data_IF_772683894370
#
_entry.id   IF_772683894370
#
_cell.length_a   1.000
_cell.length_b   1.000
_cell.length_c   1.000
_cell.angle_alpha   90.00
_cell.angle_beta   90.00
_cell.angle_gamma   90.00
#
_symmetry.space_group_name_H-M   'P 1'
#
loop_
_entity.id
_entity.type
_entity.pdbx_description
1 polymer ?
#
# COMPACT_ATOMS: atom_id res chain seq x y z
N UNK A 1 13.32 5.77 14.67
CA UNK A 1 12.47 5.15 15.62
C UNK A 1 11.20 5.81 15.29
N UNK A 2 10.04 4.88 15.80
CA UNK A 2 8.59 4.80 15.66
C UNK A 2 8.41 6.19 15.70
N UNK A 3 7.92 7.26 15.24
CA UNK A 3 6.63 8.08 15.86
C UNK A 3 8.49 9.61 15.26
N UNK A 4 9.33 9.05 15.26
CA UNK A 4 10.06 10.53 14.54
C UNK A 4 9.94 10.91 13.48
N UNK A 5 10.40 11.90 12.73
CA UNK A 5 10.50 12.16 11.35
C UNK A 5 11.36 11.86 10.35
N UNK A 6 11.03 11.54 9.27
CA UNK A 6 12.32 11.83 8.68
C UNK A 6 12.10 12.84 6.89
N UNK A 7 13.04 13.22 6.79
CA UNK A 7 12.91 14.40 5.14
C UNK A 7 13.30 13.51 3.98
N UNK A 8 12.27 13.05 3.12
CA UNK A 8 12.39 12.60 1.89
C UNK A 8 11.19 13.45 1.41
N UNK A 9 11.57 13.42 -0.33
CA UNK A 9 10.72 13.95 -1.34
C UNK A 9 10.77 12.47 -2.27
N UNK A 10 9.43 12.26 -2.75
CA UNK A 10 9.15 11.29 -3.67
C UNK A 10 9.43 11.91 -5.06
N UNK A 11 10.15 11.63 -6.29
CA UNK A 11 10.26 12.16 -7.55
C UNK A 11 8.97 12.09 -8.38
N UNK A 12 8.32 11.15 -8.09
CA UNK A 12 7.28 10.63 -8.95
C UNK A 12 6.16 11.27 -8.17
N UNK A 13 5.67 12.08 -7.49
CA UNK A 13 4.47 12.22 -6.89
C UNK A 13 3.88 13.63 -7.23
N UNK A 14 5.09 14.85 -7.56
CA UNK A 14 5.43 15.55 -7.67
C UNK A 14 5.84 16.93 -6.47
N UNK A 15 6.16 18.34 -6.92
CA UNK A 15 6.38 19.12 -6.24
C UNK A 15 5.70 19.44 -4.62
N UNK A 16 6.06 19.15 -3.60
CA UNK A 16 5.94 19.53 -2.29
C UNK A 16 6.41 18.93 -1.38
N UNK A 17 7.17 19.85 -0.46
CA UNK A 17 7.61 19.62 0.44
C UNK A 17 6.88 19.24 1.72
N UNK A 18 7.88 17.51 2.05
CA UNK A 18 6.40 16.81 3.22
C UNK A 18 6.06 17.85 4.23
N UNK A 19 5.10 18.50 4.39
CA UNK A 19 4.58 19.54 5.14
C UNK A 19 4.25 18.57 6.66
N UNK A 20 4.48 19.62 7.37
CA UNK A 20 4.45 19.35 9.00
C UNK A 20 3.24 18.45 9.39
N UNK A 21 2.13 18.50 8.69
CA UNK A 21 1.03 17.77 8.67
C UNK A 21 1.25 16.35 8.83
N UNK A 22 0.47 15.58 9.53
CA UNK A 22 0.13 14.29 9.57
C UNK A 22 -0.95 13.54 9.91
N UNK A 23 -0.78 12.60 9.35
CA UNK A 23 -2.63 12.25 9.79
C UNK A 23 -2.12 10.81 11.24
N UNK A 24 -1.10 11.09 11.65
CA UNK A 24 -0.88 10.12 12.95
C UNK A 24 -1.92 10.82 14.42
N UNK A 25 -2.32 10.67 14.77
CA UNK A 25 -3.09 11.21 16.13
C UNK A 25 -2.71 10.71 17.52
N UNK A 26 -1.80 10.76 18.13
CA UNK A 26 -0.84 10.74 19.50
C UNK A 26 -1.82 10.55 20.34
N UNK A 27 -2.79 10.94 20.23
CA UNK A 27 -4.16 10.95 21.72
C UNK A 27 -4.73 9.61 20.91
N UNK A 28 -5.08 9.25 20.22
CA UNK A 28 -5.96 8.04 19.52
C UNK A 28 -5.21 6.97 19.08
N UNK A 29 -3.78 7.18 18.32
CA UNK A 29 -3.47 6.02 18.24
C UNK A 29 -2.50 5.04 19.00
N UNK A 30 -2.27 3.97 18.37
CA UNK A 30 -1.59 3.14 19.49
C UNK A 30 -0.13 2.66 18.51
N UNK A 31 1.30 2.72 19.56
CA UNK A 31 2.07 1.93 19.46
C UNK A 31 2.35 0.30 19.44
N UNK A 32 2.01 -0.64 18.23
CA UNK A 32 1.88 -2.28 18.68
C UNK A 32 3.39 -2.62 18.86
N UNK A 33 4.23 -3.49 19.69
CA UNK A 33 4.98 -4.33 19.17
C UNK A 33 4.46 -5.80 19.12
N UNK A 34 4.88 -6.19 17.77
CA UNK A 34 4.62 -7.43 17.19
C UNK A 34 5.62 -8.46 16.79
N UNK A 35 5.57 -9.93 17.28
CA UNK A 35 6.66 -11.32 16.73
C UNK A 35 5.61 -12.35 16.18
N UNK A 36 6.82 -12.59 14.98
CA UNK A 36 6.40 -13.25 14.24
C UNK A 36 7.91 -14.45 14.65
N UNK A 37 7.71 -15.53 14.54
CA UNK A 37 8.58 -16.64 13.83
C UNK A 37 8.32 -17.08 12.52
N UNK A 38 9.32 -16.81 11.66
CA UNK A 38 9.73 -18.16 10.35
C UNK A 38 10.83 -18.99 10.40
N UNK A 39 10.18 -20.43 10.26
CA UNK A 39 10.95 -21.66 10.30
C UNK A 39 11.44 -21.98 8.52
N UNK A 40 12.90 -21.82 8.47
CA UNK A 40 13.16 -22.36 7.00
C UNK A 40 13.74 -23.81 6.91
N UNK A 41 13.60 -23.99 5.89
CA UNK A 41 13.95 -25.46 5.52
C UNK A 41 14.82 -26.21 6.47
N UNK A 42 16.09 -25.33 6.37
CA UNK A 42 17.41 -25.82 6.87
C UNK A 42 17.26 -25.92 8.09
N UNK A 43 16.05 -25.81 9.13
CA UNK A 43 15.88 -25.41 10.54
C UNK A 43 16.40 -23.99 11.67
N UNK A 44 16.90 -23.25 10.12
CA UNK A 44 17.09 -22.04 11.07
C UNK A 44 15.62 -21.22 11.30
N UNK A 45 15.75 -20.73 12.50
CA UNK A 45 14.34 -20.02 12.97
C UNK A 45 15.08 -18.75 13.13
N UNK A 46 13.89 -17.82 12.13
CA UNK A 46 13.77 -16.01 12.27
C UNK A 46 12.75 -15.43 13.47
N UNK A 47 13.78 -14.51 14.11
CA UNK A 47 12.25 -14.06 14.92
C UNK A 47 12.55 -12.31 14.35
N UNK A 48 10.96 -12.16 13.79
CA UNK A 48 10.98 -11.08 13.51
C UNK A 48 10.12 -10.33 14.67
N UNK A 49 10.35 -8.83 14.82
CA UNK A 49 10.37 -7.82 15.54
C UNK A 49 9.95 -6.91 14.88
N UNK A 50 8.15 -6.38 14.76
CA UNK A 50 7.87 -4.82 14.58
C UNK A 50 7.41 -4.21 15.68
N UNK A 51 7.93 -2.83 15.44
CA UNK A 51 7.36 -1.64 16.41
C UNK A 51 6.33 -1.15 15.45
N UNK A 52 4.95 -0.57 15.52
CA UNK A 52 4.16 0.17 14.36
C UNK A 52 2.94 0.89 15.27
N UNK A 53 3.11 1.81 14.65
CA UNK A 53 1.52 3.10 14.63
C UNK A 53 0.91 2.48 13.76
N UNK A 54 -0.73 2.13 14.56
CA UNK A 54 -1.74 1.62 14.16
C UNK A 54 -2.62 2.95 14.82
N UNK A 55 -3.54 3.25 13.90
CA UNK A 55 -4.87 4.01 13.85
C UNK A 55 -6.13 3.22 14.65
N UNK A 56 -6.70 3.59 15.80
CA UNK A 56 -7.79 3.15 15.90
C UNK A 56 -8.77 2.38 15.92
N UNK A 57 -9.12 2.43 14.18
CA UNK A 57 -9.94 1.74 13.34
C UNK A 57 -9.15 0.10 12.98
N UNK A 58 -7.93 0.48 12.70
CA UNK A 58 -6.88 -0.79 12.50
C UNK A 58 -6.98 -2.09 13.97
N UNK A 59 -6.57 -1.45 15.02
CA UNK A 59 -6.60 -1.85 16.45
C UNK A 59 -7.72 -2.77 17.00
N UNK A 60 -8.94 -1.72 16.47
CA UNK A 60 -10.32 -2.85 16.67
C UNK A 60 -10.71 -3.25 15.59
N UNK A 61 -10.48 -3.38 14.52
CA UNK A 61 -10.86 -4.29 13.33
C UNK A 61 -9.59 -5.37 13.29
N UNK A 62 -8.96 -5.92 13.95
CA UNK A 62 -8.10 -6.85 14.07
C UNK A 62 -7.96 -7.40 15.64
N UNK A 63 -8.61 -6.84 16.09
CA UNK A 63 -8.93 -7.08 17.78
C UNK A 63 -7.60 -6.87 18.34
N UNK A 64 -6.17 -5.74 18.06
CA UNK A 64 -5.10 -6.02 18.23
C UNK A 64 -4.41 -5.74 19.91
N UNK A 65 -5.36 -6.90 20.62
CA UNK A 65 -4.96 -6.71 21.95
C UNK A 65 -3.48 -7.80 22.26
N UNK A 66 -3.10 -7.48 23.28
CA UNK A 66 -1.95 -8.17 24.13
C UNK A 66 -2.23 -9.82 23.86
N UNK A 67 -1.40 -10.43 23.34
CA UNK A 67 -1.77 -11.77 22.46
C UNK A 67 -2.22 -12.59 21.63
N UNK A 68 -3.02 -11.37 21.09
CA UNK A 68 -3.37 -11.60 19.83
C UNK A 68 -2.76 -12.15 18.83
N UNK A 69 -3.39 -12.58 17.55
CA UNK A 69 -2.42 -12.72 16.55
C UNK A 69 -3.19 -11.82 14.91
N UNK A 70 -2.08 -11.14 14.82
CA UNK A 70 -2.68 -10.04 13.60
C UNK A 70 -2.10 -10.05 12.39
N UNK A 71 -2.50 -9.61 11.43
CA UNK A 71 -1.57 -9.59 10.13
C UNK A 71 -0.83 -8.40 10.41
N UNK A 72 0.54 -8.53 9.69
CA UNK A 72 1.62 -7.83 9.37
C UNK A 72 1.59 -6.03 8.73
N UNK A 73 1.45 -5.09 9.25
CA UNK A 73 1.31 -4.13 8.89
C UNK A 73 2.13 -3.53 7.91
N UNK A 74 2.98 -4.31 7.38
CA UNK A 74 3.76 -3.66 6.08
C UNK A 74 3.77 -4.57 4.80
N UNK A 75 4.84 -4.06 3.55
CA UNK A 75 5.04 -5.06 2.66
C UNK A 75 5.79 -6.10 2.58
N UNK A 76 5.40 -7.66 3.34
CA UNK A 76 6.16 -8.94 3.39
C UNK A 76 7.17 -9.02 1.92
N UNK A 77 6.89 -8.86 1.29
CA UNK A 77 7.45 -9.53 -0.22
C UNK A 77 8.44 -8.79 -0.72
N UNK A 78 8.77 -7.52 0.14
CA UNK A 78 10.04 -6.80 -0.27
C UNK A 78 10.79 -7.28 0.89
N UNK A 79 10.35 -7.89 2.06
CA UNK A 79 11.35 -7.90 2.98
C UNK A 79 11.92 -9.39 2.68
N UNK A 80 11.09 -10.25 1.98
CA UNK A 80 11.34 -11.85 1.69
C UNK A 80 10.64 -12.23 2.61
N UNK A 81 9.64 -11.76 3.04
CA UNK A 81 8.98 -12.82 4.05
C UNK A 81 7.40 -13.30 3.76
N UNK A 82 6.72 -14.31 3.99
CA UNK A 82 5.78 -15.16 3.54
C UNK A 82 4.28 -14.19 3.38
N UNK A 83 3.56 -13.92 2.52
CA UNK A 83 2.60 -13.08 2.71
C UNK A 83 1.20 -13.14 3.47
N UNK A 84 1.23 -14.14 4.23
CA UNK A 84 0.41 -14.57 4.91
C UNK A 84 1.05 -14.77 6.66
N UNK A 85 2.23 -14.37 6.56
CA UNK A 85 2.98 -14.35 7.79
C UNK A 85 1.77 -13.27 9.26
N UNK A 86 1.95 -14.04 9.98
CA UNK A 86 1.22 -13.17 10.96
C UNK A 86 2.06 -13.17 12.63
N UNK A 87 1.84 -12.25 13.08
CA UNK A 87 2.72 -11.98 14.40
C UNK A 87 1.75 -11.75 15.45
N UNK A 88 1.82 -12.14 16.81
CA UNK A 88 1.69 -12.34 18.10
C UNK A 88 1.72 -10.70 18.56
N UNK A 89 0.85 -9.98 19.09
CA UNK A 89 0.81 -8.91 19.95
C UNK A 89 1.25 -9.00 21.09
N UNK A 90 2.74 -8.46 20.98
CA UNK A 90 3.36 -8.20 22.53
C UNK A 90 3.51 -7.52 23.38
N UNK A 91 2.97 -6.06 22.91
CA UNK A 91 2.48 -4.81 23.61
C UNK A 91 1.33 -3.92 22.71
N UNK A 92 0.35 -3.20 23.39
CA UNK A 92 -0.29 -2.14 22.20
C UNK A 92 -0.57 -0.97 23.87
N UNK A 93 0.67 -0.36 22.98
CA UNK A 93 1.31 1.20 24.38
C UNK A 93 0.74 2.23 23.82
N UNK A 94 0.35 3.62 24.40
CA UNK A 94 -0.48 4.65 23.56
C UNK A 94 0.66 5.22 23.30
N UNK A 95 0.75 5.88 21.89
CA UNK A 95 1.41 6.76 20.59
C UNK A 95 2.45 7.46 21.70
N UNK A 96 3.55 7.56 20.97
CA UNK A 96 4.06 8.39 22.03
C UNK A 96 3.89 10.08 21.16
N UNK A 97 4.60 10.80 21.95
CA UNK A 97 4.36 12.26 21.01
C UNK A 97 4.67 12.76 20.00
N UNK A 98 4.40 13.10 18.95
CA UNK A 98 4.88 13.43 17.65
C UNK A 98 5.42 14.80 17.73
N UNK A 99 6.62 14.91 17.55
CA UNK A 99 6.97 16.26 17.44
C UNK A 99 7.01 17.11 16.26
N UNK A 100 6.03 18.13 16.18
CA UNK A 100 6.06 19.54 15.15
C UNK A 100 7.48 19.36 13.78
N UNK A 101 7.00 19.12 12.96
CA UNK A 101 8.40 19.62 12.59
C UNK A 101 8.09 18.85 10.95
N UNK A 102 9.68 19.55 10.26
CA UNK A 102 9.30 18.97 8.24
C UNK A 102 9.57 17.25 8.58
N UNK A 103 9.18 17.17 7.68
CA UNK A 103 9.37 15.40 6.84
C UNK A 103 7.89 14.67 7.70
N UNK A 104 8.22 13.03 7.27
CA UNK A 104 7.48 12.36 7.27
C UNK A 104 7.54 11.05 8.54
N UNK A 105 6.37 11.15 9.18
CA UNK A 105 6.46 10.31 10.59
C UNK A 105 6.72 8.68 10.15
N UNK A 106 7.71 8.15 10.84
CA UNK A 106 8.20 6.53 10.94
C UNK A 106 7.29 6.22 11.71
N UNK A 107 6.72 5.26 10.55
CA UNK A 107 5.08 4.30 10.74
C UNK A 107 5.45 3.05 11.57
N UNK A 108 6.70 2.38 10.85
CA UNK A 108 6.87 1.14 11.57
C UNK A 108 8.73 1.18 11.26
N UNK A 109 9.33 0.52 12.34
CA UNK A 109 10.48 -0.43 11.94
C UNK A 109 9.96 -1.97 12.19
N UNK A 110 10.84 -2.97 11.58
CA UNK A 110 11.19 -4.37 11.38
C UNK A 110 12.72 -4.41 11.66
N UNK A 111 12.38 -6.00 11.73
CA UNK A 111 13.99 -6.39 12.22
C UNK A 111 13.61 -7.64 11.86
N UNK A 112 14.67 -8.77 10.88
CA UNK A 112 14.72 -9.89 10.97
C UNK A 112 15.70 -10.88 9.61
N UNK A 113 15.67 -11.38 9.97
CA UNK A 113 16.49 -12.52 9.09
C UNK A 113 16.86 -12.34 7.38
N UNK A 114 17.52 -12.22 6.65
CA UNK A 114 17.19 -12.11 5.57
C UNK A 114 18.58 -12.99 4.84
N UNK A 115 18.41 -14.12 3.54
CA UNK A 115 19.99 -14.63 3.44
C UNK A 115 20.03 -13.92 1.84
N UNK A 116 18.90 -12.95 1.32
CA UNK A 116 19.46 -11.78 0.43
C UNK A 116 19.65 -10.95 0.52
N UNK A 117 20.73 -10.70 0.92
CA UNK A 117 21.62 -9.55 1.22
C UNK A 117 22.55 -9.01 -0.01
N UNK A 118 23.03 -7.65 -0.66
CA UNK A 118 24.20 -7.53 -1.45
C UNK A 118 24.34 -6.52 -0.86
N UNK A 119 26.24 -6.25 -1.09
CA UNK A 119 27.01 -5.02 -1.27
C UNK A 119 27.02 -4.31 -1.56
N UNK A 120 26.21 -2.80 -1.59
CA UNK A 120 26.28 -1.97 -2.93
C UNK A 120 27.49 -1.31 -2.06
N UNK A 121 28.31 -0.55 -3.11
CA UNK A 121 28.97 0.63 -3.26
C UNK A 121 28.95 1.48 -4.18
N UNK A 122 28.74 2.76 -3.28
CA UNK A 122 28.91 4.11 -3.38
C UNK A 122 29.80 4.99 -3.72
N UNK A 123 29.52 6.06 -4.70
CA UNK A 123 30.58 7.69 -4.52
C UNK A 123 29.86 8.55 -5.28
N UNK A 124 30.14 9.56 -4.60
CA UNK A 124 29.66 11.08 -4.79
C UNK A 124 30.29 11.52 -5.95
N UNK A 125 29.61 12.73 -6.45
CA UNK A 125 30.86 13.06 -7.43
C UNK A 125 32.58 14.13 -6.68
N UNK A 126 32.52 14.01 -5.44
CA UNK A 126 33.52 14.69 -4.41
C UNK A 126 34.66 13.15 -3.99
N UNK A 127 34.21 12.15 -4.59
CA UNK A 127 34.84 11.11 -4.73
C UNK A 127 34.81 10.25 -3.10
N UNK A 128 33.85 10.79 -2.53
CA UNK A 128 33.55 10.19 -0.74
C UNK A 128 33.01 8.74 -1.62
N UNK A 129 33.16 7.99 -0.58
CA UNK A 129 32.85 6.17 -0.45
C UNK A 129 32.08 5.97 0.44
N UNK A 130 30.69 4.81 0.18
CA UNK A 130 30.42 4.28 0.95
C UNK A 130 29.41 3.39 0.53
N UNK A 131 30.06 2.21 1.51
CA UNK A 131 29.23 0.79 1.47
C UNK A 131 27.38 0.56 2.39
N UNK A 132 26.54 0.66 1.23
CA UNK A 132 25.49 0.05 2.19
C UNK A 132 25.15 -1.80 1.84
N UNK A 133 24.11 -2.30 3.03
CA UNK A 133 23.75 -3.68 2.54
C UNK A 133 22.19 -3.85 2.69
N UNK A 134 21.40 -2.79 1.45
CA UNK A 134 19.93 -3.41 1.84
C UNK A 134 19.69 -5.10 1.26
N UNK A 135 18.50 -5.27 1.12
CA UNK A 135 18.33 -6.95 0.94
C UNK A 135 17.89 -6.40 -0.51
N UNK A 136 18.25 -7.90 -1.43
CA UNK A 136 18.15 -7.97 -2.77
C UNK A 136 17.26 -7.32 -3.36
N UNK A 137 15.78 -7.06 -3.04
CA UNK A 137 14.73 -6.67 -3.45
C UNK A 137 14.52 -5.14 -3.51
N UNK A 138 15.07 -4.63 -2.10
CA UNK A 138 14.46 -3.20 -1.54
C UNK A 138 15.27 -2.35 -3.10
N UNK A 139 14.29 -1.42 -3.09
CA UNK A 139 14.49 -0.36 -3.87
C UNK A 139 15.10 0.98 -3.83
N UNK A 140 15.64 1.18 -4.96
CA UNK A 140 16.38 2.60 -5.01
C UNK A 140 16.42 3.04 -6.37
N UNK A 141 15.84 5.05 -5.99
CA UNK A 141 15.41 5.51 -7.51
C UNK A 141 17.36 5.65 -8.45
N UNK A 142 16.63 4.82 -9.39
CA UNK A 142 18.04 5.33 -10.24
C UNK A 142 17.59 6.74 -11.24
N UNK A 143 18.81 7.55 -11.55
CA UNK A 143 18.20 8.43 -12.62
C UNK A 143 19.12 8.47 -13.61
N UNK A 144 19.00 7.42 -13.99
CA UNK A 144 19.78 6.45 -15.39
C UNK A 144 18.61 5.41 -15.30
N UNK A 145 17.74 5.05 -15.28
CA UNK A 145 16.44 4.35 -15.90
C UNK A 145 15.27 5.42 -15.63
N UNK A 146 15.25 6.42 -14.41
CA UNK A 146 14.03 7.23 -14.29
C UNK A 146 13.03 6.55 -13.70
N UNK A 147 13.69 5.95 -12.50
CA UNK A 147 12.47 5.17 -11.84
C UNK A 147 12.96 3.78 -10.65
N UNK A 148 12.41 3.39 -9.81
CA UNK A 148 12.66 2.64 -8.69
C UNK A 148 13.42 1.23 -9.05
N UNK A 149 14.36 1.32 -9.12
CA UNK A 149 14.99 -0.08 -8.91
C UNK A 149 15.03 -1.43 -8.32
N UNK A 150 15.29 -2.59 -8.06
CA UNK A 150 15.64 -3.24 -7.11
C UNK A 150 17.20 -3.52 -6.95
N UNK A 151 17.86 -3.49 -5.84
CA UNK A 151 19.58 -3.38 -4.87
C UNK A 151 19.80 -4.30 -6.25
N UNK A 152 19.66 -5.53 -6.10
CA UNK A 152 19.99 -6.92 -7.01
C UNK A 152 19.95 -6.64 -8.44
N UNK A 153 19.66 -5.39 -9.22
CA UNK A 153 19.47 -5.32 -10.49
C UNK A 153 20.12 -3.89 -11.12
N UNK A 154 20.33 -3.34 -10.08
CA UNK A 154 21.81 -2.30 -9.96
C UNK A 154 22.67 -2.53 -10.88
N UNK A 155 23.45 -1.73 -11.57
CA UNK A 155 24.63 -2.07 -13.12
C UNK A 155 25.50 -1.12 -12.02
N UNK A 156 26.42 -1.90 -12.77
CA UNK A 156 27.91 -0.71 -12.33
C UNK A 156 27.92 0.45 -13.06
N UNK A 157 28.25 1.82 -12.66
CA UNK A 157 27.84 2.99 -13.75
C UNK A 157 26.67 3.64 -13.44
N UNK A 158 25.78 3.19 -12.50
CA UNK A 158 24.43 3.93 -12.28
C UNK A 158 24.07 4.81 -11.67
N UNK A 159 23.40 5.94 -12.06
CA UNK A 159 23.58 7.35 -11.04
C UNK A 159 21.96 7.04 -10.28
N UNK A 160 22.37 6.94 -8.82
CA UNK A 160 21.12 6.71 -7.85
C UNK A 160 20.75 8.49 -7.79
N UNK A 161 19.43 8.74 -7.26
CA UNK A 161 19.13 9.41 -6.53
C UNK A 161 20.05 9.67 -5.07
N UNK A 162 20.81 10.79 -4.38
CA UNK A 162 21.38 10.77 -3.53
C UNK A 162 20.75 12.63 -2.99
N UNK A 163 21.25 12.50 -1.31
CA UNK A 163 20.24 14.02 -1.11
C UNK A 163 21.30 15.32 -1.72
N UNK A 164 22.60 14.89 -1.65
CA UNK A 164 23.64 15.77 -2.24
C UNK A 164 23.81 15.98 -3.80
N UNK A 165 23.13 15.30 -4.32
CA UNK A 165 23.31 14.91 -5.75
C UNK A 165 23.13 13.88 -6.04
N UNK A 166 23.76 13.39 -7.22
CA UNK A 166 24.02 12.02 -7.97
C UNK A 166 24.76 10.82 -7.22
N UNK A 167 24.20 9.91 -6.91
CA UNK A 167 25.22 8.97 -6.50
C UNK A 167 25.68 7.69 -7.31
N UNK A 168 26.65 7.24 -7.60
CA UNK A 168 27.30 6.37 -8.67
C UNK A 168 27.81 5.30 -8.02
N UNK A 169 26.91 3.85 -9.09
CA UNK A 169 27.42 2.39 -8.30
C UNK A 169 28.65 2.47 -9.02
N UNK A 170 29.23 1.91 -8.00
CA UNK A 170 31.08 1.33 -8.38
C UNK A 170 31.17 -0.08 -7.73
N UNK A 171 30.45 -1.07 -7.13
CA UNK A 171 30.44 -2.46 -6.97
C UNK A 171 29.10 -2.89 -6.53
N UNK A 172 28.67 -3.86 -6.76
CA UNK A 172 27.29 -4.82 -6.39
C UNK A 172 27.66 -6.11 -6.40
N UNK A 173 27.88 -6.67 -4.81
CA UNK A 173 27.73 -8.39 -5.09
C UNK A 173 27.17 -8.97 -4.00
N UNK A 174 26.47 -9.99 -4.04
CA UNK A 174 25.75 -10.59 -3.39
C UNK A 174 26.68 -11.05 -1.96
N UNK A 175 26.31 -10.79 -0.88
CA UNK A 175 26.96 -11.22 0.33
C UNK A 175 26.13 -12.27 0.89
N UNK A 176 27.58 -13.69 0.97
CA UNK A 176 26.97 -14.94 1.75
C UNK A 176 26.23 -15.06 2.79
N UNK A 177 25.88 -16.21 3.80
CA UNK A 177 25.06 -16.02 4.73
C UNK A 177 24.14 -15.16 5.06
N UNK A 178 23.41 -15.50 6.46
CA UNK A 178 21.76 -14.81 7.13
C UNK A 178 22.71 -13.87 7.66
N UNK A 179 22.13 -12.70 7.27
CA UNK A 179 21.94 -11.26 7.93
C UNK A 179 20.67 -10.76 8.63
N UNK A 180 20.95 -9.62 9.96
CA UNK A 180 19.67 -9.34 10.30
C UNK A 180 19.81 -7.84 9.44
N UNK A 181 19.00 -8.05 8.85
CA UNK A 181 18.34 -6.72 8.09
C UNK A 181 16.78 -5.73 8.84
N UNK A 182 17.30 -4.51 9.00
CA UNK A 182 16.27 -3.46 9.44
C UNK A 182 15.71 -2.65 8.41
N UNK A 183 14.48 -2.48 8.52
CA UNK A 183 13.46 -2.02 7.55
C UNK A 183 12.57 -0.93 8.52
N UNK A 184 12.15 0.26 7.59
CA UNK A 184 11.19 1.05 8.22
C UNK A 184 10.51 1.34 7.37
N UNK A 185 9.11 1.60 7.77
CA UNK A 185 8.14 2.67 7.04
C UNK A 185 7.87 4.02 7.22
N UNK A 186 7.67 4.99 6.41
CA UNK A 186 7.06 6.24 6.40
C UNK A 186 6.04 6.99 6.03
N UNK A 187 5.18 7.54 6.46
CA UNK A 187 4.09 8.28 6.08
C UNK A 187 4.16 8.32 4.97
N UNK A 188 2.84 8.41 4.19
CA UNK A 188 2.56 8.98 2.94
C UNK A 188 3.48 8.99 1.80
N UNK A 189 4.64 9.44 1.23
CA UNK A 189 5.56 9.51 -0.14
C UNK A 189 6.18 7.97 -0.20
N UNK A 190 6.40 7.59 1.14
CA UNK A 190 6.65 5.96 1.45
C UNK A 190 8.08 6.07 0.99
N UNK A 191 9.42 6.68 0.95
CA UNK A 191 10.86 6.96 0.87
C UNK A 191 11.66 7.16 1.91
N UNK A 192 12.44 7.29 1.63
CA UNK A 192 13.63 7.78 2.61
C UNK A 192 14.86 7.59 2.59
N UNK A 193 16.27 8.84 2.98
CA UNK A 193 17.49 8.48 2.52
C UNK A 193 17.86 8.26 3.46
N UNK A 194 19.08 6.88 3.43
CA UNK A 194 19.84 6.07 3.98
C UNK A 194 21.38 6.31 3.84
N UNK A 195 22.22 5.92 4.76
CA UNK A 195 23.91 6.00 4.75
C UNK A 195 24.01 7.66 4.78
N UNK A 196 25.29 8.57 4.78
CA UNK A 196 25.81 9.05 4.92
C UNK A 196 25.98 9.88 3.86
N UNK A 197 26.05 8.95 2.89
CA UNK A 197 25.46 9.70 1.26
C UNK A 197 24.39 10.57 1.00
N UNK A 198 23.62 9.47 2.00
CA UNK A 198 21.94 9.71 1.40
C UNK A 198 21.31 9.34 0.57
N UNK A 199 21.25 8.08 0.32
CA UNK A 199 21.36 7.37 -1.40
C UNK A 199 19.47 7.54 -0.73
N UNK A 200 18.47 7.44 -2.08
CA UNK A 200 17.22 7.89 -1.82
C UNK A 200 16.54 6.29 -2.03
N UNK A 201 15.96 5.76 -0.88
CA UNK A 201 15.12 4.38 -1.12
C UNK A 201 14.21 4.31 -0.54
N UNK A 202 13.32 3.80 -1.45
CA UNK A 202 11.78 3.10 -1.12
C UNK A 202 11.30 2.29 -0.25
N UNK A 203 10.06 2.60 0.40
CA UNK A 203 9.55 1.56 1.28
C UNK A 203 8.28 1.29 1.06
N UNK A 204 8.11 0.11 0.99
CA UNK A 204 6.20 -0.34 0.78
C UNK A 204 5.85 -0.18 -0.49
N UNK A 205 5.24 -1.16 -0.93
CA UNK A 205 4.00 -0.73 -2.05
C UNK A 205 3.86 -1.51 -3.26
N UNK A 206 4.83 -2.30 -3.66
CA UNK A 206 4.44 -3.65 -4.89
C UNK A 206 3.11 -3.78 -5.15
N UNK A 207 2.26 -4.00 -4.42
CA UNK A 207 0.85 -4.47 -4.42
C UNK A 207 -0.20 -3.43 -3.63
N UNK A 208 -0.37 -2.35 -2.86
CA UNK A 208 -0.80 -1.63 -2.31
C UNK A 208 -1.05 0.08 -2.09
N UNK A 209 0.36 0.16 -3.11
CA UNK A 209 0.26 1.83 -3.21
C UNK A 209 0.40 2.16 -4.84
N UNK A 210 0.92 1.43 -5.68
CA UNK A 210 1.18 2.36 -7.12
C UNK A 210 0.02 1.10 -8.14
N UNK A 211 -0.57 0.42 -7.60
CA UNK A 211 -2.01 -0.10 -8.43
C UNK A 211 -3.12 0.63 -8.00
N UNK A 212 -3.54 1.85 -8.39
CA UNK A 212 -4.63 2.51 -7.57
C UNK A 212 -6.00 0.94 -7.66
N UNK A 213 -7.18 0.95 -6.46
CA UNK A 213 -7.89 0.33 -6.81
C UNK A 213 -8.59 0.50 -8.26
N UNK A 214 -9.37 -0.84 -8.87
CA UNK A 214 -10.39 -1.20 -9.42
C UNK A 214 -11.42 -1.13 -8.77
N UNK A 215 -12.37 -0.28 -8.61
CA UNK A 215 -13.57 -0.38 -8.21
C UNK A 215 -14.88 -0.21 -9.20
N UNK A 216 -15.91 -0.91 -9.18
CA UNK A 216 -17.29 -0.96 -9.99
C UNK A 216 -18.34 -0.63 -9.31
N UNK A 217 -19.17 0.31 -10.07
CA UNK A 217 -20.62 0.32 -9.26
C UNK A 217 -21.56 0.23 -10.75
N UNK A 218 -22.54 0.01 -10.27
CA UNK A 218 -23.81 -0.02 -11.23
C UNK A 218 -24.76 0.84 -11.15
N UNK A 219 -25.66 1.62 -11.78
CA UNK A 219 -26.27 2.95 -11.61
C UNK A 219 -27.04 2.90 -12.83
N UNK A 220 -28.56 3.55 -12.64
CA UNK A 220 -29.64 4.09 -13.83
C UNK A 220 -29.09 5.15 -14.22
N UNK A 221 -28.18 6.39 -13.69
CA UNK A 221 -27.14 7.01 -14.51
C UNK A 221 -26.07 6.83 -14.58
N UNK A 222 -25.33 7.94 -15.34
CA UNK A 222 -23.91 8.02 -15.35
C UNK A 222 -23.59 8.67 -14.19
N UNK A 223 -22.34 8.09 -13.06
CA UNK A 223 -21.86 8.61 -12.43
C UNK A 223 -21.22 9.39 -12.47
N UNK A 224 -21.24 10.45 -11.59
CA UNK A 224 -20.33 11.71 -10.78
C UNK A 224 -19.83 11.79 -9.95
N UNK A 225 -18.72 11.68 -9.92
CA UNK A 225 -17.32 11.57 -8.66
C UNK A 225 -17.65 12.30 -7.74
N UNK A 226 -18.18 13.80 -8.18
CA UNK A 226 -18.34 15.26 -7.22
C UNK A 226 -19.64 15.39 -6.37
N UNK A 227 -20.47 14.19 -6.37
CA UNK A 227 -21.68 13.89 -5.29
C UNK A 227 -21.35 14.21 -3.97
N UNK A 228 -22.38 14.99 -3.44
CA UNK A 228 -22.63 15.03 -1.82
C UNK A 228 -22.94 13.96 -1.31
N UNK A 229 -23.31 12.79 -2.13
CA UNK A 229 -23.03 11.50 -1.13
C UNK A 229 -22.00 10.60 -2.01
N UNK A 230 -21.74 10.05 -1.22
CA UNK A 230 -21.03 8.15 -1.66
C UNK A 230 -21.23 7.70 -3.02
N UNK A 231 -20.62 6.71 -2.94
CA UNK A 231 -20.93 5.71 -3.92
C UNK A 231 -20.91 4.20 -4.00
N UNK A 232 -21.57 3.42 -3.60
CA UNK A 232 -21.39 1.93 -3.25
C UNK A 232 -20.54 1.20 -4.62
N UNK A 233 -19.70 0.52 -3.92
CA UNK A 233 -18.75 -0.27 -5.35
C UNK A 233 -18.48 -1.80 -4.59
N UNK A 234 -17.71 -2.27 -5.78
CA UNK A 234 -17.16 -3.70 -5.58
C UNK A 234 -16.16 -3.71 -6.07
N UNK A 235 -15.19 -4.25 -5.07
CA UNK A 235 -13.65 -4.79 -5.79
C UNK A 235 -13.44 -5.85 -6.93
N UNK A 236 -14.90 -6.48 -6.75
CA UNK A 236 -15.14 -7.55 -7.52
C UNK A 236 -15.42 -7.13 -9.14
N UNK A 237 -14.53 -8.07 -10.30
CA UNK A 237 -14.59 -7.88 -11.35
C UNK A 237 -15.74 -8.28 -12.09
N UNK A 238 -16.89 -7.40 -12.55
CA UNK A 238 -18.49 -7.67 -12.96
C UNK A 238 -17.95 -7.12 -14.12
N UNK A 239 -17.58 -6.93 -15.55
CA UNK A 239 -17.31 -6.68 -16.44
C UNK A 239 -17.79 -7.80 -17.78
N UNK A 240 -17.94 -9.08 -17.25
CA UNK A 240 -18.79 -10.25 -17.77
C UNK A 240 -20.24 -10.55 -17.36
N UNK A 241 -20.51 -10.77 -17.86
CA UNK A 241 -22.70 -11.44 -17.85
C UNK A 241 -22.50 -11.91 -16.70
N UNK A 242 -22.05 -13.20 -16.72
CA UNK A 242 -22.50 -14.17 -15.30
C UNK A 242 -21.93 -13.57 -13.70
N UNK A 243 -21.00 -12.65 -13.72
CA UNK A 243 -20.21 -11.94 -12.71
C UNK A 243 -21.27 -10.28 -12.41
N UNK A 244 -21.59 -9.85 -13.58
CA UNK A 244 -22.63 -8.63 -13.39
C UNK A 244 -24.15 -9.59 -13.07
N UNK A 245 -24.62 -10.25 -13.54
CA UNK A 245 -25.47 -11.14 -12.79
C UNK A 245 -25.80 -11.12 -11.34
N UNK A 246 -24.74 -11.88 -10.93
CA UNK A 246 -24.38 -12.66 -9.49
C UNK A 246 -24.26 -11.23 -8.70
N UNK A 247 -23.76 -10.46 -9.16
CA UNK A 247 -23.47 -9.16 -8.30
C UNK A 247 -24.53 -8.42 -8.14
N UNK A 248 -25.43 -8.25 -9.09
CA UNK A 248 -27.02 -7.21 -9.41
C UNK A 248 -27.72 -7.51 -8.20
N UNK A 249 -27.85 -9.62 -8.72
CA UNK A 249 -28.78 -10.62 -7.40
C UNK A 249 -28.49 -10.13 -5.69
N UNK A 250 -27.03 -10.10 -5.61
CA UNK A 250 -26.45 -10.31 -4.37
C UNK A 250 -26.08 -9.31 -3.58
N UNK A 251 -25.93 -8.42 -4.19
CA UNK A 251 -25.37 -6.98 -3.80
C UNK A 251 -26.49 -5.56 -4.28
N UNK A 252 -26.45 -5.64 -5.43
CA UNK A 252 -27.17 -4.09 -5.35
C UNK A 252 -28.95 -4.05 -5.00
N UNK A 253 -29.56 -3.00 -4.02
CA UNK A 253 -30.53 -3.20 -3.73
C UNK A 253 -31.63 -2.80 -4.36
N UNK A 254 -33.01 -2.93 -4.24
CA UNK A 254 -34.01 -2.33 -5.41
C UNK A 254 -33.94 -0.93 -5.15
N UNK A 255 -33.36 -0.39 -6.66
CA UNK A 255 -33.15 1.49 -6.37
C UNK A 255 -35.07 1.87 -6.27
N UNK A 256 -35.69 3.01 -5.74
CA UNK A 256 -36.97 3.73 -5.96
C UNK A 256 -36.98 4.10 -7.57
N UNK A 257 -36.17 4.19 -8.13
CA UNK A 257 -36.50 4.87 -9.37
C UNK A 257 -36.23 3.57 -10.52
N UNK A 258 -36.09 2.47 -10.28
CA UNK A 258 -35.79 1.70 -10.73
C UNK A 258 -36.90 0.67 -10.78
N UNK A 259 -38.14 0.16 -12.23
CA UNK A 259 -39.35 -0.62 -12.01
C UNK A 259 -38.32 -1.93 -11.52
N UNK A 260 -39.33 -3.11 -10.62
CA UNK A 260 -39.32 -3.78 -10.06
C UNK A 260 -38.71 -4.84 -11.70
N UNK A 261 -37.68 -5.53 -11.21
CA UNK A 261 -37.19 -6.66 -12.66
C UNK A 261 -36.19 -6.06 -13.61
N UNK A 262 -36.21 -4.29 -13.19
CA UNK A 262 -35.08 -4.13 -14.36
C UNK A 262 -33.88 -3.89 -13.30
N UNK A 263 -32.72 -4.12 -14.80
CA UNK A 263 -31.15 -4.24 -14.71
C UNK A 263 -31.09 -2.45 -14.11
N UNK A 264 -29.74 -2.54 -13.72
CA UNK A 264 -28.94 -1.17 -13.82
C UNK A 264 -28.72 -0.68 -15.25
N UNK A 265 -28.47 -0.04 -15.78
CA UNK A 265 -28.44 0.98 -16.91
C UNK A 265 -27.08 0.66 -17.25
N UNK A 266 -25.88 1.56 -16.41
CA UNK A 266 -24.65 1.59 -16.69
C UNK A 266 -23.89 0.48 -14.99
N UNK A 267 -22.62 0.25 -15.91
CA UNK A 267 -21.22 -0.31 -15.06
C UNK A 267 -20.40 0.63 -15.17
N UNK A 268 -19.73 1.36 -14.31
CA UNK A 268 -18.94 2.07 -14.07
C UNK A 268 -17.62 1.39 -13.62
N UNK A 269 -16.15 1.83 -14.18
CA UNK A 269 -14.78 1.30 -13.76
C UNK A 269 -14.49 2.21 -12.91
N UNK A 270 -14.41 2.18 -11.67
CA UNK A 270 -13.20 3.71 -11.07
C UNK A 270 -12.10 3.41 -10.17
N UNK A 271 -11.22 4.13 -10.94
CA UNK A 271 -9.86 3.66 -9.86
C UNK A 271 -9.77 4.74 -8.85
N UNK A 272 -9.38 3.91 -7.82
CA UNK A 272 -9.09 4.85 -6.37
C UNK A 272 -8.01 4.39 -5.88
N UNK A 273 -7.53 5.75 -5.35
CA UNK A 273 -6.19 4.98 -3.92
C UNK A 273 -6.30 4.21 -3.48
N UNK A 274 -5.66 3.29 -3.41
CA UNK A 274 -6.30 2.40 -2.04
C UNK A 274 -6.44 2.11 -0.81
N UNK A 275 -6.93 1.56 -0.37
CA UNK A 275 -7.80 1.99 1.38
C UNK A 275 -9.05 2.85 1.25
N UNK A 276 -9.50 3.36 -0.04
CA UNK A 276 -10.27 4.47 0.09
C UNK A 276 -12.14 4.19 -0.46
N UNK A 277 -12.05 2.80 -0.29
CA UNK A 277 -13.28 1.80 0.28
C UNK A 277 -13.58 1.63 1.49
N UNK A 278 -14.42 2.31 2.26
CA UNK A 278 -14.90 2.42 3.29
C UNK A 278 -16.22 1.12 3.33
N UNK A 279 -16.63 0.33 4.68
CA UNK A 279 -17.94 -0.65 4.80
C UNK A 279 -18.70 0.87 4.73
N UNK A 280 -19.90 0.08 4.05
CA UNK A 280 -20.89 0.50 3.90
C UNK A 280 -21.80 1.00 5.03
N UNK A 281 -21.75 1.99 5.56
CA UNK A 281 -22.57 2.83 6.24
C UNK A 281 -24.48 2.42 6.83
N UNK A 282 -25.11 1.52 5.74
CA UNK A 282 -26.17 1.62 6.08
C UNK A 282 -26.33 -0.16 6.24
N UNK A 283 -25.29 -1.07 6.10
CA UNK A 283 -25.49 -2.87 6.11
C UNK A 283 -24.15 -2.53 7.23
N UNK A 284 -24.43 -3.86 8.19
CA UNK A 284 -23.32 -4.43 9.26
C UNK A 284 -22.20 -5.10 8.51
N UNK A 285 -21.18 -4.63 8.56
CA UNK A 285 -19.79 -5.47 8.33
C UNK A 285 -19.26 -6.89 7.97
N UNK A 286 -20.11 -7.46 6.89
CA UNK A 286 -19.88 -8.52 6.36
C UNK A 286 -18.41 -8.68 6.19
N UNK A 287 -17.40 -9.50 7.26
CA UNK A 287 -16.08 -10.10 6.76
C UNK A 287 -15.98 -10.65 5.66
N UNK A 288 -14.84 -10.29 4.47
CA UNK A 288 -14.36 -10.97 3.07
C UNK A 288 -15.83 -10.64 2.34
N UNK A 289 -16.40 -9.59 2.72
CA UNK A 289 -17.63 -8.76 1.02
C UNK A 289 -16.60 -7.86 0.23
N UNK A 290 -16.87 -7.93 -0.69
CA UNK A 290 -16.62 -7.62 -2.24
C UNK A 290 -16.72 -6.51 -1.98
N UNK A 291 -17.84 -5.84 -1.20
CA UNK A 291 -18.42 -4.44 -1.43
C UNK A 291 -17.98 -3.61 -0.46
N UNK A 292 -18.86 -2.24 -0.90
CA UNK A 292 -17.76 -1.20 0.16
C UNK A 292 -18.51 -0.27 -0.28
N UNK A 293 -17.92 1.04 0.26
CA UNK A 293 -18.73 2.12 0.07
C UNK A 293 -17.76 3.02 -0.36
N UNK A 294 -17.04 4.05 -1.18
CA UNK A 294 -16.36 5.40 -2.20
C UNK A 294 -17.53 6.82 -1.02
N UNK A 295 -16.52 7.17 -0.24
CA UNK A 295 -17.22 8.45 0.42
C UNK A 295 -16.99 9.41 -0.92
N UNK A 296 -17.76 10.38 -0.15
CA UNK A 296 -18.04 11.72 -1.35
C UNK A 296 -16.98 12.14 -0.80
N UNK A 297 -16.53 13.02 -2.53
CA UNK A 297 -14.91 13.56 -2.33
C UNK A 297 -13.89 12.71 -2.11
N UNK A 298 -13.99 11.51 -2.70
CA UNK A 298 -12.72 10.34 -2.34
C UNK A 298 -11.98 10.58 -3.21
N UNK A 299 -10.57 10.93 -3.71
CA UNK A 299 -9.78 10.72 -4.69
C UNK A 299 -10.32 9.74 -5.39
N UNK A 300 -10.65 10.09 -6.74
CA UNK A 300 -11.42 8.74 -7.76
C UNK A 300 -10.89 9.43 -9.21
N UNK A 301 -11.07 8.37 -10.17
CA UNK A 301 -10.70 8.46 -11.24
C UNK A 301 -11.76 7.61 -12.10
N UNK A 302 -12.86 8.42 -13.05
CA UNK A 302 -13.87 7.31 -13.69
C UNK A 302 -12.85 6.35 -15.05
N UNK A 303 -12.20 5.31 -14.90
CA UNK A 303 -11.57 4.97 -16.42
C UNK A 303 -12.69 4.24 -17.01
N UNK A 304 -13.71 3.41 -17.45
CA UNK A 304 -14.39 3.14 -18.69
C UNK A 304 -16.04 3.15 -17.86
N UNK A 305 -16.70 3.52 -18.68
CA UNK A 305 -18.52 3.65 -18.65
C UNK A 305 -18.84 2.17 -19.61
N UNK A 306 -19.92 1.54 -19.33
CA UNK A 306 -20.32 0.77 -20.12
C UNK A 306 -21.70 0.93 -19.80
N UNK A 307 -22.63 0.76 -21.01
CA UNK A 307 -24.11 0.48 -21.05
C UNK A 307 -24.38 -1.10 -20.97
N UNK A 308 -25.01 -1.56 -20.16
CA UNK A 308 -25.88 -2.13 -19.69
C UNK A 308 -27.23 -2.96 -20.62
N UNK A 309 -26.98 -3.45 -21.59
CA UNK A 309 -28.34 -3.61 -22.73
C UNK A 309 -28.50 -5.24 -22.53
N UNK A 310 -29.92 -5.24 -21.48
CA UNK A 310 -30.60 -6.27 -21.45
C UNK A 310 -31.24 -6.77 -23.35
N UNK A 311 -31.24 -7.87 -23.79
CA UNK A 311 -31.57 -8.55 -25.07
C UNK A 311 -33.02 -9.06 -24.59
N UNK A 312 -33.84 -8.80 -24.58
CA UNK A 312 -35.29 -9.30 -24.53
C UNK A 312 -35.80 -10.64 -25.62
N UNK A 313 -34.91 -10.87 -26.57
CA UNK A 313 -35.03 -11.98 -27.06
C UNK A 313 -34.29 -13.50 -26.86
N UNK A 314 -33.18 -13.14 -26.00
CA UNK A 314 -32.86 -14.40 -25.97
C UNK A 314 -32.03 -14.43 -23.66
N UNK A 315 -32.87 -13.19 -23.02
CA UNK A 315 -32.52 -13.15 -22.03
C UNK A 315 -31.23 -13.06 -21.32
N UNK A 316 -30.47 -12.51 -22.25
CA UNK A 316 -28.57 -12.25 -22.17
C UNK A 316 -28.42 -10.46 -21.94
N UNK A 317 -27.42 -10.52 -21.13
CA UNK A 317 -27.42 -9.20 -20.90
C UNK A 317 -25.52 -8.75 -21.85
N UNK A 318 -25.90 -7.69 -22.94
CA UNK A 318 -24.29 -7.07 -23.40
C UNK A 318 -23.98 -5.87 -22.44
N UNK A 319 -22.65 -6.12 -22.18
CA UNK A 319 -21.59 -4.90 -21.47
C UNK A 319 -21.15 -3.91 -22.71
N UNK A 320 -21.87 -2.71 -23.27
CA UNK A 320 -21.20 -2.22 -24.10
C UNK A 320 -20.58 -1.28 -23.86
N UNK A 321 -19.29 -0.74 -24.32
CA UNK A 321 -18.38 0.46 -23.56
C UNK A 321 -18.65 1.56 -24.32
N UNK A 322 -18.86 2.64 -23.71
CA UNK A 322 -19.74 3.58 -23.71
C UNK A 322 -18.60 5.04 -24.05
N UNK A 323 -18.29 5.58 -25.13
CA UNK A 323 -16.85 6.99 -25.16
C UNK A 323 -16.46 7.88 -24.05
#
# INVERSE_FOLDING_TARGET
>A
HVGQRVFADNPELGDGPSGAETAVDAATWRVLRLRAEDRWADGTVDVIHVETLQPPEWVQRHGAEVGATVPLPLDLLEMGLPEDLRAQVVANDPCPPIAPGPGRVVLTAVNHLNPNVVELGLVDPQGRRETVRPTALHKFYSLSRVGWVSAEQLRHGEQLQGVHGPLTVISLRRLPGVHRAYNMTVEGEHVYHVSALGVLAHNNGCRQLLVPERVYTTTDSPVSLSRARGTFVTSADVTDEVRLLEHIRRNVPPAPRRPAGELPRYLTEIQVPPGSVLPDPTVPLVPGSPTGWLPPNAPARITRVWEIVENTADATITIRPIP
#
